data_IF_083148851425
#
_entry.id   IF_083148851425
#
_cell.length_a   1.000
_cell.length_b   1.000
_cell.length_c   1.000
_cell.angle_alpha   90.00
_cell.angle_beta   90.00
_cell.angle_gamma   90.00
#
_symmetry.space_group_name_H-M   'P 1'
#
loop_
_entity.id
_entity.type
_entity.pdbx_description
1 polymer ?
#
# COMPACT_ATOMS: atom_id res chain seq x y z
N UNK A 1 9.34 -55.63 -50.06
CA UNK A 1 8.69 -53.75 -50.27
C UNK A 1 7.64 -53.81 -49.89
N UNK A 2 7.11 -53.03 -48.85
CA UNK A 2 7.38 -51.54 -48.10
C UNK A 2 7.38 -51.02 -46.85
N UNK A 3 8.04 -50.04 -46.43
CA UNK A 3 8.39 -50.05 -44.86
C UNK A 3 7.33 -49.18 -44.67
N UNK A 4 7.65 -48.67 -43.81
CA UNK A 4 6.85 -47.30 -42.83
C UNK A 4 6.02 -47.56 -41.46
N UNK A 5 6.27 -47.25 -40.72
CA UNK A 5 6.61 -46.58 -39.49
C UNK A 5 5.41 -46.35 -38.55
N UNK A 6 5.91 -45.89 -37.12
CA UNK A 6 4.74 -45.51 -35.94
C UNK A 6 4.38 -44.23 -35.70
N UNK A 7 3.52 -43.93 -35.01
CA UNK A 7 2.83 -42.73 -34.38
C UNK A 7 1.43 -42.49 -34.42
N UNK A 8 0.50 -41.94 -33.49
CA UNK A 8 1.07 -41.15 -32.31
C UNK A 8 -0.23 -41.01 -31.21
N UNK A 9 0.20 -40.83 -30.28
CA UNK A 9 -0.29 -40.43 -28.97
C UNK A 9 -1.19 -39.31 -29.40
N UNK A 10 -2.20 -39.26 -28.65
CA UNK A 10 -3.42 -37.69 -28.51
C UNK A 10 -3.98 -38.28 -27.24
N UNK A 11 -3.79 -37.83 -26.17
CA UNK A 11 -4.56 -37.52 -24.89
C UNK A 11 -5.25 -36.19 -25.65
N UNK A 12 -6.34 -36.43 -25.87
CA UNK A 12 -7.42 -35.04 -26.66
C UNK A 12 -7.28 -34.26 -25.00
N UNK A 13 -6.55 -33.68 -24.60
CA UNK A 13 -7.55 -32.32 -23.93
C UNK A 13 -8.61 -32.17 -23.30
N UNK A 14 -8.88 -32.36 -22.47
CA UNK A 14 -9.58 -31.64 -21.18
C UNK A 14 -9.23 -30.59 -21.17
N UNK A 15 -9.62 -29.84 -22.05
CA UNK A 15 -8.99 -28.16 -22.02
C UNK A 15 -10.49 -27.91 -22.30
N UNK A 16 -11.51 -28.33 -22.12
CA UNK A 16 -12.66 -27.96 -22.90
C UNK A 16 -13.92 -27.79 -21.10
N UNK A 17 -13.55 -27.54 -20.31
CA UNK A 17 -14.29 -27.04 -18.97
C UNK A 17 -13.96 -25.74 -18.06
N UNK A 18 -13.15 -24.61 -18.37
CA UNK A 18 -12.84 -23.24 -18.05
C UNK A 18 -13.66 -22.00 -18.81
N UNK A 19 -14.27 -22.62 -19.61
CA UNK A 19 -15.25 -20.91 -20.18
C UNK A 19 -16.04 -20.65 -19.72
N UNK A 20 -16.74 -21.20 -18.43
CA UNK A 20 -17.48 -20.08 -17.45
C UNK A 20 -16.46 -19.06 -16.67
N UNK A 21 -15.69 -19.71 -16.09
CA UNK A 21 -14.73 -18.95 -15.36
C UNK A 21 -14.18 -17.40 -16.45
N UNK A 22 -13.67 -18.13 -17.69
CA UNK A 22 -13.46 -17.07 -18.39
C UNK A 22 -14.27 -15.79 -18.47
N UNK A 23 -15.62 -15.82 -18.67
CA UNK A 23 -16.36 -15.15 -18.68
C UNK A 23 -16.53 -14.20 -17.88
N UNK A 24 -16.14 -14.50 -16.53
CA UNK A 24 -16.52 -13.84 -15.60
C UNK A 24 -15.30 -12.82 -15.08
N UNK A 25 -14.02 -12.98 -15.75
CA UNK A 25 -12.67 -12.53 -16.02
C UNK A 25 -12.90 -11.56 -16.46
N UNK A 26 -13.17 -11.11 -17.37
CA UNK A 26 -13.24 -9.95 -18.59
C UNK A 26 -13.75 -9.00 -18.21
N UNK A 27 -15.14 -8.55 -17.71
CA UNK A 27 -15.42 -7.72 -16.80
C UNK A 27 -15.07 -7.50 -15.43
N UNK A 28 -14.31 -8.48 -14.45
CA UNK A 28 -14.17 -7.74 -13.34
C UNK A 28 -12.29 -7.70 -13.80
N UNK A 29 -11.69 -7.77 -14.81
CA UNK A 29 -10.57 -6.91 -15.37
C UNK A 29 -10.69 -5.74 -16.02
N UNK A 30 -11.94 -5.56 -16.58
CA UNK A 30 -12.58 -3.71 -17.32
C UNK A 30 -12.77 -3.33 -16.11
N UNK A 31 -13.47 -4.32 -14.75
CA UNK A 31 -13.87 -2.86 -13.91
C UNK A 31 -12.79 -2.55 -12.94
N UNK A 32 -11.84 -3.60 -12.46
CA UNK A 32 -10.34 -2.98 -12.33
C UNK A 32 -9.73 -2.33 -12.71
N UNK A 33 -9.87 -1.70 -14.52
CA UNK A 33 -9.42 -0.98 -15.20
C UNK A 33 -9.60 0.44 -14.65
N UNK A 34 -11.16 0.55 -14.81
CA UNK A 34 -11.50 1.99 -14.55
C UNK A 34 -10.74 2.95 -13.67
N UNK A 35 -10.65 2.74 -12.83
CA UNK A 35 -9.77 3.38 -11.86
C UNK A 35 -8.50 4.20 -12.23
N UNK A 36 -7.82 3.35 -13.49
CA UNK A 36 -6.66 3.18 -13.96
C UNK A 36 -6.76 4.42 -15.21
N UNK A 37 -8.16 4.46 -16.02
CA UNK A 37 -8.30 5.23 -17.01
C UNK A 37 -8.97 6.57 -16.74
N UNK A 38 -9.27 6.53 -15.87
CA UNK A 38 -10.21 7.86 -15.02
C UNK A 38 -8.97 8.76 -14.65
N UNK A 39 -7.46 8.27 -14.67
CA UNK A 39 -6.54 9.69 -14.34
C UNK A 39 -5.99 10.03 -15.17
N UNK A 40 -6.20 9.84 -16.34
CA UNK A 40 -5.54 9.81 -18.22
C UNK A 40 -6.76 10.67 -19.11
N UNK A 41 -7.75 11.15 -18.68
CA UNK A 41 -8.40 11.74 -19.83
C UNK A 41 -9.02 12.91 -19.48
N UNK A 42 -8.39 13.89 -18.57
CA UNK A 42 -8.44 15.11 -18.69
C UNK A 42 -8.25 15.57 -16.92
N UNK A 43 -6.69 15.04 -16.73
CA UNK A 43 -6.23 15.65 -15.50
C UNK A 43 -5.42 17.21 -15.75
N UNK A 44 -5.65 18.31 -15.11
CA UNK A 44 -4.82 19.33 -15.24
C UNK A 44 -3.63 18.71 -14.67
N UNK A 45 -2.40 19.21 -15.62
CA UNK A 45 -0.97 19.13 -15.37
C UNK A 45 -0.60 19.58 -13.31
N UNK A 46 -1.22 21.00 -13.33
CA UNK A 46 -1.79 21.32 -12.16
C UNK A 46 -2.48 20.46 -10.76
N UNK A 47 -3.14 19.79 -11.35
CA UNK A 47 -3.90 18.71 -10.32
C UNK A 47 -3.12 17.34 -10.16
N UNK A 48 -2.93 16.96 -11.17
CA UNK A 48 -1.56 15.85 -10.92
C UNK A 48 -0.36 16.32 -10.21
N UNK A 49 0.41 17.79 -10.18
CA UNK A 49 1.29 18.26 -9.63
C UNK A 49 0.85 18.16 -7.94
N UNK A 50 -0.32 18.88 -7.82
CA UNK A 50 -0.60 18.85 -6.31
C UNK A 50 -1.20 17.54 -6.02
N UNK A 51 -1.56 16.16 -6.92
CA UNK A 51 -1.36 15.20 -5.89
C UNK A 51 -0.12 14.60 -5.72
N UNK A 52 1.18 14.90 -6.64
CA UNK A 52 2.39 14.57 -6.08
C UNK A 52 2.97 15.47 -5.35
N UNK A 53 2.62 16.40 -4.83
CA UNK A 53 3.17 17.36 -4.11
C UNK A 53 1.99 16.33 -2.68
N UNK A 54 1.05 16.61 -2.55
CA UNK A 54 0.30 15.74 -1.40
C UNK A 54 1.22 13.88 -1.36
N UNK A 55 0.95 13.55 -2.25
CA UNK A 55 1.84 11.80 -1.96
C UNK A 55 3.54 12.60 -1.37
N UNK A 56 4.52 13.32 -1.74
CA UNK A 56 5.32 13.44 -1.52
C UNK A 56 5.72 14.05 0.06
N UNK A 57 4.37 15.27 0.23
CA UNK A 57 4.53 15.43 1.43
C UNK A 57 3.59 14.27 3.18
N UNK A 58 3.33 13.09 2.30
CA UNK A 58 2.79 12.17 3.28
C UNK A 58 3.45 10.83 3.37
N UNK A 59 4.83 10.75 2.19
CA UNK A 59 5.45 9.76 1.92
C UNK A 59 6.88 10.02 1.88
N UNK A 60 7.72 11.03 1.05
CA UNK A 60 9.56 10.67 0.72
C UNK A 60 9.67 12.09 2.13
N UNK A 61 9.02 13.01 1.79
CA UNK A 61 9.70 14.27 3.12
C UNK A 61 8.92 13.78 3.95
N UNK A 62 7.97 13.25 4.47
CA UNK A 62 7.13 12.80 5.73
C UNK A 62 7.90 11.92 6.64
N UNK A 63 8.74 10.89 5.92
CA UNK A 63 9.85 10.09 6.22
C UNK A 63 11.13 10.68 6.86
N UNK A 64 11.96 11.43 5.83
CA UNK A 64 12.99 12.60 5.90
C UNK A 64 12.93 13.41 7.10
N UNK A 65 11.40 14.10 7.23
CA UNK A 65 11.65 14.86 8.24
C UNK A 65 11.52 14.25 10.11
N UNK A 66 10.35 13.02 9.47
CA UNK A 66 10.48 12.32 10.80
C UNK A 66 11.80 11.48 11.43
N UNK A 67 12.23 11.19 10.51
CA UNK A 67 14.49 10.91 10.59
C UNK A 67 15.12 11.98 11.37
N UNK A 68 14.76 12.97 11.00
CA UNK A 68 15.27 14.52 11.40
C UNK A 68 14.50 14.75 13.03
N UNK A 69 13.82 14.97 13.16
CA UNK A 69 13.12 14.71 14.34
C UNK A 69 13.05 14.56 15.26
N UNK A 70 13.65 12.68 14.89
CA UNK A 70 13.99 11.68 15.87
C UNK A 70 15.51 12.09 16.31
N UNK A 71 16.12 12.24 15.53
CA UNK A 71 17.72 12.48 15.41
C UNK A 71 17.97 13.89 16.54
N UNK A 72 16.66 15.08 16.87
CA UNK A 72 16.64 16.07 17.11
C UNK A 72 16.35 16.23 18.43
N UNK A 73 15.42 15.37 18.73
CA UNK A 73 15.01 15.07 19.70
C UNK A 73 15.59 13.96 20.59
N UNK A 74 16.39 13.12 19.82
CA UNK A 74 17.19 12.25 20.82
C UNK A 74 18.41 13.38 21.16
N UNK A 75 18.75 14.09 20.25
CA UNK A 75 19.93 14.68 21.16
C UNK A 75 19.70 15.96 22.28
N UNK A 76 18.53 15.94 21.92
CA UNK A 76 17.59 17.20 22.93
C UNK A 76 17.29 16.24 24.51
N UNK A 77 17.23 15.33 24.21
CA UNK A 77 17.27 13.94 25.26
C UNK A 77 17.92 13.66 25.87
N UNK A 78 19.28 13.38 24.99
CA UNK A 78 20.78 13.62 25.59
C UNK A 78 21.22 14.42 26.30
N UNK A 79 21.29 15.74 25.92
CA UNK A 79 21.64 16.71 26.66
C UNK A 79 20.66 17.48 27.27
N UNK A 80 19.32 17.30 27.50
CA UNK A 80 19.08 17.85 28.61
C UNK A 80 18.79 17.62 29.84
N UNK A 81 20.05 18.54 30.37
CA UNK A 81 20.36 18.36 31.95
C UNK A 81 19.30 17.61 32.79
N UNK A 82 19.18 16.41 33.62
CA UNK A 82 18.05 16.22 35.06
C UNK A 82 16.72 16.13 34.83
N UNK A 83 15.89 16.95 33.86
CA UNK A 83 14.58 16.83 33.83
C UNK A 83 14.36 15.48 33.19
N UNK A 84 14.87 14.84 32.58
CA UNK A 84 14.91 13.82 31.33
C UNK A 84 13.76 12.87 32.14
N UNK A 85 14.10 12.25 33.10
CA UNK A 85 12.65 11.48 33.88
C UNK A 85 11.09 11.54 33.96
N UNK A 86 11.13 12.85 34.09
CA UNK A 86 9.47 13.34 34.25
C UNK A 86 8.97 13.41 32.75
N UNK A 87 10.34 14.29 31.62
CA UNK A 87 9.83 14.37 30.19
C UNK A 87 9.82 13.40 28.95
N UNK A 88 10.49 12.56 29.60
CA UNK A 88 10.19 10.94 28.69
C UNK A 88 9.26 10.05 29.25
N UNK A 89 8.83 10.45 30.49
CA UNK A 89 7.88 9.63 31.11
C UNK A 89 6.10 9.96 30.41
N UNK A 90 6.27 11.38 30.91
CA UNK A 90 5.25 12.15 29.76
C UNK A 90 5.42 11.80 27.93
N UNK A 91 6.36 11.75 27.61
CA UNK A 91 6.71 11.04 26.21
C UNK A 91 5.92 9.97 25.93
N UNK A 92 6.45 8.81 26.74
CA UNK A 92 6.05 7.96 26.78
C UNK A 92 4.33 7.24 27.02
N UNK A 93 4.19 8.55 27.83
CA UNK A 93 2.70 8.32 27.97
C UNK A 93 1.46 9.15 26.65
N UNK A 94 2.57 9.85 26.29
CA UNK A 94 1.22 10.29 25.70
C UNK A 94 1.19 9.40 23.97
N UNK A 95 2.61 9.45 23.55
CA UNK A 95 2.57 8.25 22.73
C UNK A 95 1.76 7.00 22.93
N UNK A 96 1.58 6.37 24.51
CA UNK A 96 1.29 5.25 24.66
C UNK A 96 -0.65 5.51 24.59
N UNK A 97 -1.05 6.40 25.03
CA UNK A 97 -2.36 6.91 24.78
C UNK A 97 -2.73 7.03 23.16
N UNK A 98 -1.62 7.93 22.58
CA UNK A 98 -1.97 7.94 20.72
C UNK A 98 -2.01 6.79 20.07
N UNK A 99 -1.35 5.57 20.67
CA UNK A 99 -2.14 4.41 19.93
C UNK A 99 -2.90 3.67 20.44
N UNK A 100 -3.50 3.97 22.17
CA UNK A 100 -4.38 3.39 22.26
C UNK A 100 -5.70 4.31 21.87
N UNK A 101 -5.56 5.34 21.82
CA UNK A 101 -6.63 5.81 21.07
C UNK A 101 -7.00 5.45 19.64
N UNK A 102 -6.12 5.09 18.50
CA UNK A 102 -6.72 4.30 17.55
C UNK A 102 -7.19 3.11 17.57
N UNK A 103 -6.65 2.24 18.35
CA UNK A 103 -7.76 0.77 18.72
C UNK A 103 -9.10 0.99 19.38
N UNK A 104 -9.26 2.12 20.02
CA UNK A 104 -10.18 2.76 20.97
C UNK A 104 -11.12 3.39 19.38
N UNK A 105 -11.11 3.96 18.49
CA UNK A 105 -11.60 4.41 17.45
C UNK A 105 -11.92 3.10 16.19
N UNK A 106 -11.13 2.14 16.00
CA UNK A 106 -11.49 1.26 15.32
C UNK A 106 -12.48 0.40 15.90
N UNK A 107 -12.60 0.25 17.07
CA UNK A 107 -13.61 -0.38 17.91
C UNK A 107 -14.83 0.38 17.58
N UNK A 108 -14.93 1.22 18.15
CA UNK A 108 -15.86 2.48 18.37
C UNK A 108 -16.81 2.43 16.85
N UNK A 109 -15.86 2.65 15.42
CA UNK A 109 -16.48 2.53 14.10
C UNK A 109 -15.75 1.25 13.43
N UNK A 110 -15.88 0.25 13.43
CA UNK A 110 -15.85 -1.26 12.94
C UNK A 110 -16.40 -0.20 11.34
N UNK A 111 -15.34 -0.74 10.17
CA UNK A 111 -16.10 -0.42 9.21
C UNK A 111 -15.94 -1.98 8.13
#
# INVERSE_FOLDING_TARGET
MESTRPSKRSRVLKLARSHHLSRYAAPLLLLSALPVYAQSTGSDPWDNAVNVLKTAFTGSIAQGLSLVAIVVGGLMFAYGEGQSKKTLAGIVFGVGMAIGAVNFMAWLFPS
#
